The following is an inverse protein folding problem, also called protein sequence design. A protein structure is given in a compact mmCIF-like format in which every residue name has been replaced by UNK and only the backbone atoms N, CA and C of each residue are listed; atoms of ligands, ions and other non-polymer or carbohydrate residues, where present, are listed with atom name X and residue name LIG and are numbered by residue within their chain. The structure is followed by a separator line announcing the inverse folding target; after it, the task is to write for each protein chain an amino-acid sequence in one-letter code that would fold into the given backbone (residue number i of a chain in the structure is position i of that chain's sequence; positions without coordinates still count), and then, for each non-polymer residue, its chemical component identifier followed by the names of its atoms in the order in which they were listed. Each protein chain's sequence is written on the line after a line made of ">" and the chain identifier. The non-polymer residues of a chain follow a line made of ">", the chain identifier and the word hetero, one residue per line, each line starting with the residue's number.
data_IF_996622657868
#
_entry.id   IF_996622657868
#
_cell.length_a   1.000
_cell.length_b   1.000
_cell.length_c   1.000
_cell.angle_alpha   90.00
_cell.angle_beta   90.00
_cell.angle_gamma   90.00
#
_symmetry.space_group_name_H-M   'P 1'
#
loop_
_entity.id
_entity.type
_entity.pdbx_description
1 polymer ?
#
# COMPACT_ATOMS: atom_id res chain seq x y z
N UNK A 1 10.90 -3.90 7.16
CA UNK A 1 9.79 -3.33 7.23
C UNK A 1 8.57 -4.53 7.86
N UNK A 2 7.80 -5.19 6.94
CA UNK A 2 6.74 -6.17 7.17
C UNK A 2 7.17 -7.26 7.80
N UNK A 3 8.03 -8.06 6.76
CA UNK A 3 8.44 -9.34 7.14
C UNK A 3 7.73 -10.33 6.15
N UNK A 4 7.37 -9.84 5.43
CA UNK A 4 6.18 -10.65 4.42
C UNK A 4 6.82 -10.28 2.91
N UNK A 5 6.66 -11.50 1.96
CA UNK A 5 7.80 -11.82 1.21
C UNK A 5 7.10 -12.88 -0.08
N UNK A 6 7.68 -13.26 -1.18
CA UNK A 6 7.33 -14.23 -2.19
C UNK A 6 6.06 -14.13 -2.57
N UNK A 7 5.18 -14.69 -3.09
CA UNK A 7 4.15 -14.05 -4.16
C UNK A 7 4.60 -13.79 -5.44
N UNK A 8 3.64 -13.02 -6.39
CA UNK A 8 3.60 -12.54 -7.58
C UNK A 8 3.56 -10.88 -7.11
N UNK A 9 4.06 -10.33 -8.08
CA UNK A 9 4.45 -8.63 -7.81
C UNK A 9 4.17 -7.93 -8.93
N UNK A 10 3.21 -7.96 -9.58
CA UNK A 10 2.76 -6.58 -10.43
C UNK A 10 2.53 -5.51 -10.54
N UNK A 11 3.51 -4.62 -10.92
CA UNK A 11 3.31 -2.84 -11.14
C UNK A 11 2.04 -2.92 -11.44
N UNK A 12 1.66 -1.89 -10.73
CA UNK A 12 0.20 -1.62 -10.30
C UNK A 12 -0.26 -0.13 -11.04
N UNK A 13 0.83 0.68 -10.30
CA UNK A 13 0.37 2.23 -10.69
C UNK A 13 1.64 2.90 -10.55
N UNK A 14 1.52 4.03 -11.17
CA UNK A 14 2.55 5.38 -11.26
C UNK A 14 2.08 6.65 -10.85
N UNK A 15 2.27 7.35 -10.09
CA UNK A 15 2.09 8.54 -9.68
C UNK A 15 2.89 9.28 -8.86
N UNK A 16 2.97 10.83 -9.48
CA UNK A 16 3.52 12.19 -8.27
C UNK A 16 2.95 12.09 -7.41
N UNK A 17 3.56 12.61 -5.98
CA UNK A 17 2.98 13.33 -5.22
C UNK A 17 2.32 14.56 -5.22
N UNK A 18 3.44 15.48 -5.67
CA UNK A 18 2.76 17.07 -6.28
C UNK A 18 3.64 17.19 -7.89
N UNK A 19 3.10 16.75 -9.27
CA UNK A 19 3.62 17.25 -10.21
C UNK A 19 4.11 18.41 -10.62
N UNK A 20 3.63 19.80 -9.85
CA UNK A 20 4.03 20.77 -9.96
C UNK A 20 5.41 21.36 -8.93
N UNK A 21 5.34 20.64 -7.64
CA UNK A 21 6.41 20.89 -7.14
C UNK A 21 7.67 19.77 -6.84
N UNK A 22 7.13 18.34 -6.94
CA UNK A 22 8.04 17.36 -7.14
C UNK A 22 8.43 16.65 -8.50
N UNK A 23 9.22 16.24 -8.84
CA UNK A 23 9.59 15.10 -10.06
C UNK A 23 9.76 13.92 -9.58
N UNK A 24 9.86 13.42 -8.51
CA UNK A 24 9.72 11.89 -8.10
C UNK A 24 8.09 11.65 -8.62
N UNK A 25 8.73 10.17 -9.04
CA UNK A 25 7.69 9.30 -9.52
C UNK A 25 7.58 7.86 -7.60
N UNK A 26 6.41 7.63 -7.88
CA UNK A 26 5.87 6.33 -7.08
C UNK A 26 5.64 5.41 -7.76
N UNK A 27 6.25 4.44 -7.66
CA UNK A 27 5.97 3.31 -8.43
C UNK A 27 5.03 1.78 -7.18
N UNK A 28 3.70 1.66 -7.67
CA UNK A 28 3.16 0.71 -6.89
C UNK A 28 3.09 -0.36 -7.31
N UNK A 29 3.25 -1.40 -6.73
CA UNK A 29 3.13 -2.97 -6.42
C UNK A 29 2.12 -3.38 -6.31
N UNK A 30 1.49 -4.49 -6.76
CA UNK A 30 0.33 -5.36 -5.96
C UNK A 30 1.49 -6.54 -5.77
N UNK A 31 1.14 -7.05 -4.80
CA UNK A 31 2.20 -8.07 -4.48
C UNK A 31 0.57 -9.00 -3.69
N UNK A 32 0.49 -10.69 -4.86
CA UNK A 32 -0.74 -11.32 -4.75
C UNK A 32 0.03 -12.44 -4.03
N UNK A 33 -0.54 -13.23 -3.28
CA UNK A 33 -0.19 -14.72 -2.50
C UNK A 33 1.28 -14.56 -1.75
N UNK A 34 1.59 -12.87 -0.96
CA UNK A 34 2.73 -13.14 -0.26
C UNK A 34 2.57 -13.89 0.95
N UNK A 35 4.03 -14.50 1.61
CA UNK A 35 3.67 -15.07 3.01
C UNK A 35 4.19 -14.70 4.31
N UNK A 36 4.18 -14.89 5.64
CA UNK A 36 5.14 -14.59 6.50
C UNK A 36 6.41 -14.84 6.16
N UNK A 37 7.56 -14.29 5.80
CA UNK A 37 8.62 -15.43 5.45
C UNK A 37 9.59 -14.92 7.37
N UNK A 38 9.67 -14.03 7.71
CA UNK A 38 10.21 -13.54 9.05
C UNK A 38 9.66 -12.49 10.00
N UNK A 39 9.53 -12.50 10.88
CA UNK A 39 9.43 -11.55 11.92
C UNK A 39 9.82 -10.08 11.54
N UNK A 40 9.41 -8.84 11.86
CA UNK A 40 8.99 -7.31 11.35
C UNK A 40 10.29 -6.87 12.11
N UNK A 41 11.34 -6.41 11.16
CA UNK A 41 12.36 -6.02 11.88
C UNK A 41 12.38 -4.19 10.85
N UNK A 42 12.79 -3.59 11.98
CA UNK A 42 12.75 -2.00 11.78
C UNK A 42 14.14 -1.76 12.07
N UNK A 43 14.34 -0.21 10.96
CA UNK A 43 15.45 0.06 11.35
C UNK A 43 15.63 1.51 12.95
N UNK A 44 16.32 2.19 13.12
CA UNK A 44 16.25 2.38 14.60
C UNK A 44 15.67 3.82 13.94
N UNK A 45 15.08 4.79 13.08
CA UNK A 45 14.37 5.66 12.82
C UNK A 45 12.71 5.03 12.44
N UNK A 46 12.48 4.16 12.53
CA UNK A 46 11.20 3.62 12.09
C UNK A 46 10.26 3.17 13.13
N UNK A 47 9.31 4.07 12.89
CA UNK A 47 7.86 3.38 13.85
C UNK A 47 6.64 2.71 12.96
N UNK A 48 6.85 1.48 12.77
CA UNK A 48 5.39 1.25 12.22
C UNK A 48 4.85 -0.30 12.58
N UNK A 49 3.83 -0.59 12.86
CA UNK A 49 2.60 -1.76 13.03
C UNK A 49 2.24 -2.25 12.12
N UNK A 50 1.69 -3.27 11.88
CA UNK A 50 0.96 -4.72 10.74
C UNK A 50 -0.23 -4.42 11.15
N UNK A 51 -1.34 -4.33 10.18
CA UNK A 51 -2.38 -4.34 10.52
C UNK A 51 -3.09 -4.90 9.60
N UNK A 52 -3.26 -6.14 9.75
CA UNK A 52 -4.51 -7.25 8.88
C UNK A 52 -5.96 -6.72 8.66
N UNK A 53 -6.01 -6.43 7.64
CA UNK A 53 -7.82 -5.89 6.94
C UNK A 53 -8.46 -6.93 6.24
N UNK A 54 -9.87 -6.98 6.64
CA UNK A 54 -10.95 -7.44 5.70
C UNK A 54 -10.89 -6.49 4.37
N UNK A 55 -11.38 -6.70 3.11
CA UNK A 55 -11.82 -5.94 1.83
C UNK A 55 -12.65 -5.23 2.67
N UNK A 56 -13.69 -5.45 3.61
CA UNK A 56 -14.74 -4.54 3.73
C UNK A 56 -14.38 -3.09 4.80
N UNK A 57 -13.10 -3.98 5.55
CA UNK A 57 -12.42 -2.27 6.58
C UNK A 57 -11.70 -1.76 5.77
N UNK A 58 -10.85 -2.69 4.38
CA UNK A 58 -10.07 -1.60 3.78
C UNK A 58 -10.87 -0.29 3.06
N UNK A 59 -11.92 -0.89 2.45
CA UNK A 59 -12.99 -0.10 1.66
C UNK A 59 -13.30 0.88 2.75
N UNK A 60 -13.52 1.13 4.07
CA UNK A 60 -14.10 1.43 5.28
C UNK A 60 -12.74 2.84 5.24
N UNK A 61 -11.67 2.42 5.60
CA UNK A 61 -10.68 3.40 5.79
C UNK A 61 -10.27 4.07 4.52
N UNK A 62 -9.95 3.72 3.44
CA UNK A 62 -10.16 4.08 2.08
C UNK A 62 -11.14 5.58 1.78
N UNK A 63 -12.31 5.09 1.97
CA UNK A 63 -13.41 5.69 1.51
C UNK A 63 -14.21 7.14 3.17
N UNK A 64 -13.85 6.79 4.10
CA UNK A 64 -14.32 7.12 5.37
C UNK A 64 -13.37 8.59 5.79
N UNK A 65 -12.05 8.84 4.68
CA UNK A 65 -11.03 9.56 5.14
C UNK A 65 -10.23 9.55 6.15
N UNK A 66 -9.95 7.82 6.35
CA UNK A 66 -9.08 7.68 7.45
C UNK A 66 -7.79 6.91 6.98
N UNK A 67 -7.28 7.66 5.71
CA UNK A 67 -6.06 7.29 4.79
C UNK A 67 -6.25 8.59 4.21
N UNK A 68 -5.39 9.56 4.38
CA UNK A 68 -5.19 10.85 3.92
C UNK A 68 -3.69 11.49 2.47
N UNK A 69 -2.93 9.92 3.17
CA UNK A 69 -1.65 10.29 1.51
C UNK A 69 -2.27 10.37 0.21
N UNK A 70 -2.19 10.79 -0.48
CA UNK A 70 -3.02 10.58 -1.99
C UNK A 70 -2.21 9.25 -2.53
N UNK A 71 -1.06 9.53 -2.31
CA UNK A 71 -0.18 7.88 -3.06
C UNK A 71 -0.24 6.68 -2.62
N UNK A 72 -0.93 6.67 -1.16
CA UNK A 72 -1.73 4.96 -0.51
C UNK A 72 -2.92 4.67 -0.89
N UNK A 73 -3.45 6.09 -0.90
CA UNK A 73 -5.42 5.94 -1.20
C UNK A 73 -5.60 5.54 -2.68
N UNK A 74 -5.14 6.02 -3.80
CA UNK A 74 -4.97 6.11 -4.86
C UNK A 74 -4.71 4.10 -5.07
N UNK A 75 -3.84 3.88 -5.23
CA UNK A 75 -3.43 2.27 -5.50
C UNK A 75 -4.68 1.42 -4.35
N UNK A 76 -5.22 1.82 -3.74
CA UNK A 76 -5.90 1.00 -2.85
C UNK A 76 -7.83 1.21 -3.51
N UNK A 77 -7.90 2.35 -4.12
CA UNK A 77 -8.93 2.49 -5.29
C UNK A 77 -9.34 1.99 -6.19
N UNK A 78 -8.01 1.62 -6.84
CA UNK A 78 -8.15 1.20 -8.35
C UNK A 78 -8.15 -0.52 -7.76
N UNK A 79 -7.60 -1.22 -6.70
CA UNK A 79 -8.12 -2.44 -6.63
C UNK A 79 -9.41 -2.74 -6.27
N UNK A 80 -10.11 -1.95 -5.13
CA UNK A 80 -11.30 -2.19 -5.04
C UNK A 80 -12.71 -1.74 -6.11
N UNK A 81 -12.15 -1.10 -6.99
CA UNK A 81 -12.45 -0.95 -8.20
C UNK A 81 -12.87 -1.92 -9.45
N UNK A 82 -11.46 -2.67 -9.48
CA UNK A 82 -11.05 -3.71 -10.38
C UNK A 82 -11.59 -5.23 -9.59
N UNK A 83 -11.50 -5.27 -8.21
CA UNK A 83 -12.60 -6.21 -8.02
C UNK A 83 -13.93 -6.19 -7.84
N UNK A 84 -14.59 -5.94 -8.57
CA UNK A 84 -16.04 -5.92 -8.31
C UNK A 84 -16.20 -6.56 -9.58
#
# INVERSE_FOLDING_TARGET
>A
ETGFGGGLWCKWMELSANPALQNNITTTFLADGVELLREQQLDATEEISVHFVSLEELRAISLDGRMIQSLHVAPVLKYLYESR
#
